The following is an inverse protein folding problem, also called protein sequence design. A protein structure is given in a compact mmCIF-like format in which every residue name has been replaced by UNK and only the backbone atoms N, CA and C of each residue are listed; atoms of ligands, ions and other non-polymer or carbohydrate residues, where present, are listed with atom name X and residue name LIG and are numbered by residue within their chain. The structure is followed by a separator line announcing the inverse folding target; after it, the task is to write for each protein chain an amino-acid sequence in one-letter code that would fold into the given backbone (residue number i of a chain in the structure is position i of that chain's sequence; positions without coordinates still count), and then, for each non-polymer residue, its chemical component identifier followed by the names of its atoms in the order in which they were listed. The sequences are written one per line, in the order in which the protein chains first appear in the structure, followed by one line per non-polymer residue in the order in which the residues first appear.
data_IF_616912161605
#
_entry.id   IF_616912161605
#
_cell.length_a   1.000
_cell.length_b   1.000
_cell.length_c   1.000
_cell.angle_alpha   90.00
_cell.angle_beta   90.00
_cell.angle_gamma   90.00
#
_symmetry.space_group_name_H-M   'P 1'
#
loop_
_entity.id
_entity.type
_entity.pdbx_description
1 polymer ?
#
# COMPACT_ATOMS: atom_id res chain seq x y z
N UNK A 1 20.11 -55.68 20.27
CA UNK A 1 19.72 -56.58 21.62
C UNK A 1 19.72 -55.23 22.54
N UNK A 2 18.29 -55.69 23.44
CA UNK A 2 17.64 -54.95 24.33
C UNK A 2 16.57 -54.09 23.73
N UNK A 3 15.36 -54.52 23.25
CA UNK A 3 13.81 -54.45 23.82
C UNK A 3 13.71 -53.74 24.86
N UNK A 4 12.52 -52.65 24.66
CA UNK A 4 11.27 -52.20 24.34
C UNK A 4 10.36 -52.55 25.61
N UNK A 5 9.59 -51.02 25.66
CA UNK A 5 8.31 -51.20 25.89
C UNK A 5 7.74 -50.46 27.39
N UNK A 6 7.14 -49.58 27.48
CA UNK A 6 6.18 -48.63 28.72
C UNK A 6 4.55 -49.84 29.27
N UNK A 7 4.02 -49.12 30.00
CA UNK A 7 2.65 -49.04 29.99
C UNK A 7 1.80 -50.28 31.32
N UNK A 8 1.61 -49.28 32.29
CA UNK A 8 0.16 -49.21 32.75
C UNK A 8 -0.13 -50.67 33.01
N UNK A 9 -0.94 -50.91 34.52
CA UNK A 9 -1.58 -51.30 35.41
C UNK A 9 -2.87 -50.97 35.83
N UNK A 10 -4.22 -50.73 36.00
CA UNK A 10 -5.14 -50.01 36.37
C UNK A 10 -6.56 -50.95 37.06
N UNK A 11 -6.53 -50.69 38.44
CA UNK A 11 -8.05 -50.46 38.70
C UNK A 11 -8.10 -51.56 40.01
N UNK A 12 -8.53 -51.69 40.69
CA UNK A 12 -8.69 -52.24 42.00
C UNK A 12 -9.66 -51.96 42.92
N UNK A 13 -10.85 -51.37 42.87
CA UNK A 13 -12.08 -50.93 43.71
C UNK A 13 -12.58 -52.27 44.74
N UNK A 14 -12.86 -51.52 45.69
CA UNK A 14 -14.35 -52.13 46.86
C UNK A 14 -13.91 -52.68 47.85
N UNK A 15 -14.51 -51.44 49.33
CA UNK A 15 -15.75 -51.96 50.08
C UNK A 15 -15.01 -52.40 50.64
N UNK A 16 -15.50 -52.00 52.60
CA UNK A 16 -15.49 -53.03 53.51
C UNK A 16 -14.59 -52.90 54.28
N UNK A 17 -14.10 -52.49 55.68
CA UNK A 17 -15.57 -52.71 57.49
C UNK A 17 -15.04 -53.46 58.29
N UNK A 18 -14.91 -52.81 58.95
CA UNK A 18 -15.11 -53.22 60.21
C UNK A 18 -13.40 -54.37 61.34
N UNK A 19 -13.17 -53.38 62.38
CA UNK A 19 -12.65 -54.30 63.30
C UNK A 19 -11.42 -55.17 63.51
N UNK A 20 -10.18 -54.63 63.84
CA UNK A 20 -9.40 -55.60 65.15
C UNK A 20 -8.54 -54.20 65.77
N UNK A 21 -9.03 -53.89 66.61
CA UNK A 21 -8.54 -53.99 67.95
C UNK A 21 -6.46 -53.73 68.07
N UNK A 22 -6.51 -52.72 69.07
CA UNK A 22 -5.78 -52.52 69.92
C UNK A 22 -4.03 -52.46 69.73
N UNK A 23 -3.84 -51.55 69.53
CA UNK A 23 -2.42 -50.62 70.97
C UNK A 23 -2.55 -49.66 70.27
N UNK A 24 -2.58 -48.28 71.33
CA UNK A 24 -1.75 -48.19 72.69
C UNK A 24 -0.36 -47.21 72.36
N UNK A 25 0.40 -46.47 71.77
CA UNK A 25 -0.15 -45.41 73.38
C UNK A 25 0.62 -43.85 73.28
N UNK A 26 -0.23 -42.60 73.35
CA UNK A 26 -0.19 -41.60 73.71
C UNK A 26 1.17 -41.41 74.58
N UNK A 27 1.93 -40.47 74.93
CA UNK A 27 2.56 -39.86 75.99
C UNK A 27 3.65 -38.50 75.25
N UNK A 28 3.55 -37.83 76.01
CA UNK A 28 4.52 -36.45 76.33
C UNK A 28 5.53 -36.57 77.09
N UNK A 29 6.56 -36.69 77.15
CA UNK A 29 7.36 -36.37 78.43
C UNK A 29 8.10 -34.76 78.65
N UNK A 30 7.24 -34.20 80.46
CA UNK A 30 7.56 -34.03 81.31
C UNK A 30 9.27 -33.50 81.56
N UNK A 31 9.17 -32.36 82.41
CA UNK A 31 10.08 -32.05 83.20
C UNK A 31 10.54 -32.66 84.45
N UNK A 32 11.64 -33.00 84.35
CA UNK A 32 12.30 -33.22 85.77
C UNK A 32 13.10 -32.39 86.26
N UNK A 33 13.50 -32.59 87.56
CA UNK A 33 14.43 -31.96 88.57
C UNK A 33 15.50 -32.54 89.13
N UNK A 34 16.27 -32.21 89.45
CA UNK A 34 17.35 -32.59 90.89
C UNK A 34 17.59 -34.21 90.75
N UNK A 35 19.05 -34.56 90.65
CA UNK A 35 19.58 -34.93 92.05
C UNK A 35 21.46 -35.01 91.20
N UNK A 36 22.54 -33.93 91.89
CA UNK A 36 23.41 -34.21 92.92
C UNK A 36 24.55 -35.32 92.51
N UNK A 37 25.65 -35.07 92.21
CA UNK A 37 26.79 -36.08 92.79
C UNK A 37 27.90 -35.49 92.05
N UNK A 38 29.00 -35.12 92.85
CA UNK A 38 30.17 -34.78 92.59
C UNK A 38 31.44 -33.61 92.62
N UNK A 39 31.40 -32.63 93.71
CA UNK A 39 32.14 -31.88 94.26
C UNK A 39 33.86 -32.40 94.67
N UNK A 40 34.49 -32.83 94.14
CA UNK A 40 35.71 -32.58 94.56
C UNK A 40 36.36 -31.11 94.96
N UNK A 41 37.13 -31.23 96.46
CA UNK A 41 37.61 -29.78 96.88
C UNK A 41 38.96 -29.96 96.81
N UNK A 42 39.18 -29.30 96.10
CA UNK A 42 40.49 -28.51 96.18
C UNK A 42 40.54 -26.82 96.15
N UNK A 43 40.85 -26.75 97.11
CA UNK A 43 41.03 -25.11 98.11
C UNK A 43 42.53 -24.91 97.38
N UNK A 44 42.47 -24.10 96.24
CA UNK A 44 43.56 -23.06 96.30
C UNK A 44 43.41 -21.61 96.29
N UNK A 45 43.97 -21.19 97.21
CA UNK A 45 43.97 -19.89 97.60
C UNK A 45 44.65 -18.86 96.47
N UNK A 46 44.22 -18.71 95.33
CA UNK A 46 45.04 -17.61 94.64
C UNK A 46 44.42 -16.83 94.59
N UNK A 47 44.44 -15.32 94.26
CA UNK A 47 44.60 -14.08 94.22
C UNK A 47 43.14 -14.03 92.99
N UNK A 48 41.97 -13.46 93.63
CA UNK A 48 41.03 -13.77 92.53
C UNK A 48 41.00 -11.93 91.59
N UNK A 49 42.26 -12.49 90.22
CA UNK A 49 42.08 -11.99 89.38
C UNK A 49 40.64 -12.60 89.01
N UNK A 50 39.83 -11.54 88.71
CA UNK A 50 38.67 -11.55 87.65
C UNK A 50 39.08 -11.75 86.29
N UNK A 51 39.13 -12.70 86.14
CA UNK A 51 38.85 -12.93 84.58
C UNK A 51 38.27 -11.68 83.52
N UNK A 52 38.89 -11.86 82.85
CA UNK A 52 38.29 -10.55 81.53
C UNK A 52 37.44 -11.14 81.26
N UNK A 53 35.93 -10.35 81.38
CA UNK A 53 34.57 -10.56 80.27
C UNK A 53 35.22 -11.56 79.09
N UNK A 54 34.59 -12.10 78.64
CA UNK A 54 34.83 -12.95 76.90
C UNK A 54 33.50 -12.92 76.63
N UNK A 55 33.33 -12.00 75.14
CA UNK A 55 32.20 -12.05 74.88
C UNK A 55 31.53 -13.43 74.17
N UNK A 56 30.23 -13.27 74.21
CA UNK A 56 29.22 -14.52 74.41
C UNK A 56 28.05 -14.31 73.26
N UNK A 57 28.25 -15.08 72.67
CA UNK A 57 26.86 -15.34 71.77
C UNK A 57 26.33 -16.60 71.09
N UNK A 58 25.25 -17.03 71.55
CA UNK A 58 24.38 -18.38 70.88
C UNK A 58 23.37 -17.96 70.39
N UNK A 59 23.07 -18.40 68.65
CA UNK A 59 21.84 -18.69 68.44
C UNK A 59 21.65 -19.91 67.94
N UNK A 60 20.65 -20.29 68.31
CA UNK A 60 20.00 -21.66 68.69
C UNK A 60 20.25 -22.70 67.69
N UNK A 61 19.41 -21.63 66.52
CA UNK A 61 19.66 -22.40 65.02
C UNK A 61 20.36 -22.07 64.22
N UNK A 62 21.01 -22.61 63.21
CA UNK A 62 21.97 -22.31 62.58
C UNK A 62 21.43 -21.73 61.30
N UNK A 63 19.88 -22.13 61.11
CA UNK A 63 19.35 -21.55 59.96
C UNK A 63 17.61 -21.33 60.37
N UNK A 64 17.07 -20.55 59.45
CA UNK A 64 15.20 -20.07 60.13
C UNK A 64 14.86 -19.63 58.51
N UNK A 65 13.68 -20.57 58.42
CA UNK A 65 12.97 -19.96 57.29
C UNK A 65 12.08 -18.85 58.13
N UNK A 66 12.02 -18.10 56.62
CA UNK A 66 11.07 -16.95 56.81
C UNK A 66 9.33 -17.34 56.77
N UNK A 67 8.73 -16.48 57.06
CA UNK A 67 7.34 -16.86 56.43
C UNK A 67 6.76 -16.17 55.38
N UNK A 68 5.50 -16.03 55.22
CA UNK A 68 4.66 -15.87 53.69
C UNK A 68 5.25 -14.97 52.96
N UNK A 69 5.47 -13.77 54.39
CA UNK A 69 5.83 -11.85 53.50
C UNK A 69 7.85 -12.21 53.61
N UNK A 70 7.97 -13.16 53.31
CA UNK A 70 9.42 -13.18 53.52
C UNK A 70 10.25 -12.80 54.89
N UNK A 71 9.97 -12.60 55.71
CA UNK A 71 10.51 -11.83 57.26
C UNK A 71 10.74 -13.40 57.82
N UNK A 72 11.89 -13.06 58.69
CA UNK A 72 12.44 -13.72 59.79
C UNK A 72 12.38 -13.10 61.35
N UNK A 73 12.18 -13.49 62.05
CA UNK A 73 13.03 -12.92 63.41
C UNK A 73 14.14 -14.07 63.86
N UNK A 74 15.67 -13.80 64.15
CA UNK A 74 16.09 -14.14 64.92
C UNK A 74 16.44 -13.83 66.15
N UNK A 75 16.41 -14.91 66.97
CA UNK A 75 17.11 -14.66 68.14
C UNK A 75 17.85 -15.47 69.03
N UNK A 76 18.75 -14.86 70.00
CA UNK A 76 20.02 -15.22 70.68
C UNK A 76 20.31 -14.54 71.78
N UNK A 77 20.71 -15.44 72.15
CA UNK A 77 21.32 -15.08 73.93
C UNK A 77 23.04 -14.54 73.76
N UNK A 78 23.23 -13.82 74.72
CA UNK A 78 24.69 -12.99 74.93
C UNK A 78 24.90 -12.37 76.80
N UNK A 79 25.83 -12.11 76.55
CA UNK A 79 26.07 -11.40 78.17
C UNK A 79 25.75 -9.91 78.38
N UNK A 80 25.57 -9.72 79.37
CA UNK A 80 24.84 -8.13 79.38
C UNK A 80 26.39 -7.04 79.24
N UNK A 81 27.53 -7.71 79.49
CA UNK A 81 28.82 -7.25 78.83
C UNK A 81 29.40 -7.35 77.34
N UNK A 82 28.94 -7.63 76.01
CA UNK A 82 28.84 -7.87 74.83
C UNK A 82 28.11 -7.10 74.47
N UNK A 83 28.98 -6.09 73.28
CA UNK A 83 27.80 -5.04 72.08
C UNK A 83 27.71 -6.18 71.18
N UNK A 84 26.48 -6.84 70.78
CA UNK A 84 26.22 -7.53 69.54
C UNK A 84 26.24 -6.33 67.83
N UNK A 85 27.00 -6.87 67.35
CA UNK A 85 26.52 -5.75 66.08
C UNK A 85 26.49 -6.83 65.16
N UNK A 86 25.76 -6.60 64.00
CA UNK A 86 25.56 -6.94 62.50
C UNK A 86 26.10 -6.23 61.30
N UNK A 87 26.77 -6.09 60.53
CA UNK A 87 27.94 -5.90 59.76
C UNK A 87 28.35 -4.31 59.53
N UNK A 88 28.91 -4.44 61.22
CA UNK A 88 29.20 -3.02 62.30
C UNK A 88 27.80 -2.28 63.41
N UNK A 89 27.01 -2.48 62.44
CA UNK A 89 25.55 -1.86 63.15
C UNK A 89 25.39 -2.75 64.92
N UNK A 90 24.78 -1.72 65.65
CA UNK A 90 24.68 -2.00 66.70
C UNK A 90 23.04 -2.96 66.69
N UNK A 91 23.09 -4.01 67.56
CA UNK A 91 21.80 -4.55 67.43
C UNK A 91 21.28 -4.51 69.10
N UNK A 92 20.24 -4.44 69.64
CA UNK A 92 19.16 -3.76 70.94
C UNK A 92 19.23 -5.06 71.35
N UNK A 93 20.20 -4.78 72.83
CA UNK A 93 20.30 -6.48 73.81
C UNK A 93 19.43 -6.09 74.84
N UNK A 94 18.79 -7.01 75.49
CA UNK A 94 17.79 -7.04 76.78
C UNK A 94 18.17 -8.23 77.82
N UNK A 95 18.31 -7.66 78.68
CA UNK A 95 18.52 -9.04 79.57
C UNK A 95 19.28 -10.29 79.21
N UNK A 96 20.49 -9.80 78.53
CA UNK A 96 21.30 -11.27 78.07
C UNK A 96 20.63 -11.93 76.30
N UNK A 97 19.77 -11.25 75.82
CA UNK A 97 19.23 -11.35 74.73
C UNK A 97 19.36 -10.30 73.85
N UNK A 98 19.04 -10.72 72.22
CA UNK A 98 18.43 -10.11 71.07
C UNK A 98 18.04 -10.62 70.22
N UNK A 99 16.90 -9.44 69.68
CA UNK A 99 16.49 -9.72 68.57
C UNK A 99 16.58 -9.20 67.66
N UNK A 100 16.65 -9.77 65.88
CA UNK A 100 16.49 -9.09 64.83
C UNK A 100 16.07 -9.53 63.82
N UNK A 101 14.84 -8.43 63.37
CA UNK A 101 14.49 -9.19 62.15
C UNK A 101 14.48 -8.54 61.06
N UNK A 102 14.97 -9.61 59.82
CA UNK A 102 14.80 -9.47 58.30
C UNK A 102 13.82 -9.75 57.95
N UNK A 103 13.80 -9.23 56.57
CA UNK A 103 13.02 -8.94 55.14
C UNK A 103 13.50 -9.84 54.09
N UNK A 104 13.45 -11.04 53.28
CA UNK A 104 14.26 -11.19 52.09
C UNK A 104 13.38 -10.26 51.21
N UNK A 105 14.35 -10.23 49.81
CA UNK A 105 14.12 -9.16 48.80
C UNK A 105 13.60 -10.27 47.58
N UNK A 106 13.75 -11.61 47.66
CA UNK A 106 14.15 -12.41 46.76
C UNK A 106 14.41 -13.65 47.29
N UNK A 107 14.10 -14.79 46.47
CA UNK A 107 14.10 -16.30 46.62
C UNK A 107 15.99 -17.23 46.78
N UNK A 108 16.75 -15.76 47.11
CA UNK A 108 17.75 -16.38 47.84
C UNK A 108 17.95 -16.26 49.39
N UNK A 109 18.58 -17.69 49.91
CA UNK A 109 19.00 -17.06 51.15
C UNK A 109 19.97 -16.26 51.62
N UNK A 110 19.80 -15.66 52.77
CA UNK A 110 20.88 -14.79 52.91
C UNK A 110 21.25 -14.96 54.33
N UNK A 111 23.08 -15.27 54.29
CA UNK A 111 23.59 -15.43 55.79
C UNK A 111 23.66 -14.25 56.00
N UNK A 112 23.71 -14.11 57.63
CA UNK A 112 23.97 -12.81 58.42
C UNK A 112 24.90 -13.70 59.80
N UNK A 113 25.99 -12.70 59.69
CA UNK A 113 26.47 -12.98 60.98
C UNK A 113 26.87 -11.73 62.15
N UNK A 114 26.30 -12.12 63.11
CA UNK A 114 26.45 -11.29 64.28
C UNK A 114 27.74 -11.57 64.82
N UNK A 115 28.32 -10.32 65.23
CA UNK A 115 29.66 -10.95 65.86
C UNK A 115 29.56 -9.68 67.43
N UNK A 116 29.64 -10.44 68.61
CA UNK A 116 30.08 -10.27 70.22
C UNK A 116 31.24 -9.44 70.05
N UNK A 117 31.27 -8.01 71.02
CA UNK A 117 32.47 -7.39 71.09
C UNK A 117 32.74 -7.27 72.99
N UNK A 118 33.52 -7.77 73.62
CA UNK A 118 34.40 -6.89 74.68
C UNK A 118 35.43 -6.20 74.44
N UNK A 119 35.70 -5.39 74.55
CA UNK A 119 36.94 -4.89 74.03
C UNK A 119 37.77 -5.34 72.53
N UNK A 120 38.98 -5.71 73.01
CA UNK A 120 39.79 -5.98 71.54
C UNK A 120 39.35 -7.36 71.30
N UNK A 121 38.35 -7.83 72.28
CA UNK A 121 37.96 -9.61 71.68
C UNK A 121 36.36 -9.62 71.02
N UNK A 122 36.64 -10.65 70.47
CA UNK A 122 35.64 -10.80 69.11
C UNK A 122 34.79 -12.26 69.27
N UNK A 123 33.57 -12.45 69.16
CA UNK A 123 32.99 -13.74 69.06
C UNK A 123 31.51 -13.79 67.98
N UNK A 124 32.11 -14.37 66.86
CA UNK A 124 31.27 -13.98 65.62
C UNK A 124 30.17 -15.43 65.55
N UNK A 125 29.12 -15.32 64.98
CA UNK A 125 28.28 -16.46 65.12
C UNK A 125 27.07 -16.17 63.84
N UNK A 126 26.94 -17.23 63.35
CA UNK A 126 26.50 -17.36 61.39
C UNK A 126 25.19 -18.02 61.50
N UNK A 127 23.51 -17.26 61.10
CA UNK A 127 22.74 -17.74 60.47
C UNK A 127 22.57 -17.45 59.35
N UNK A 128 21.86 -18.76 58.69
CA UNK A 128 21.01 -18.62 57.26
C UNK A 128 19.59 -18.50 57.10
N UNK A 129 18.89 -17.96 56.92
CA UNK A 129 18.09 -17.50 56.66
C UNK A 129 17.48 -17.31 55.08
N UNK A 130 16.60 -18.51 55.04
CA UNK A 130 15.77 -19.16 53.95
C UNK A 130 14.50 -18.70 53.49
N UNK A 131 14.52 -18.56 52.19
CA UNK A 131 13.04 -18.04 51.95
C UNK A 131 12.36 -19.40 52.54
N UNK A 132 10.66 -19.23 52.78
CA UNK A 132 9.55 -20.48 52.77
C UNK A 132 9.09 -20.46 51.59
N UNK A 133 9.23 -21.77 51.46
CA UNK A 133 7.73 -21.88 50.07
C UNK A 133 7.00 -21.36 49.59
N UNK A 134 5.63 -20.74 50.85
CA UNK A 134 4.71 -19.52 50.41
C UNK A 134 5.87 -18.23 49.85
N UNK A 135 6.61 -17.80 50.29
CA UNK A 135 7.33 -16.49 49.85
C UNK A 135 7.57 -16.74 48.52
N UNK A 136 8.27 -17.00 48.22
CA UNK A 136 8.85 -18.03 46.68
C UNK A 136 8.08 -18.12 46.02
N UNK A 137 6.36 -18.87 46.35
CA UNK A 137 4.79 -18.73 45.57
C UNK A 137 5.09 -17.31 44.93
N UNK A 138 4.13 -16.70 46.58
CA UNK A 138 4.20 -15.41 45.96
C UNK A 138 5.02 -14.48 44.89
N UNK A 139 6.56 -14.51 45.13
CA UNK A 139 7.29 -14.09 44.44
C UNK A 139 7.15 -13.81 42.54
N UNK A 140 6.61 -15.65 42.83
CA UNK A 140 6.61 -16.02 41.44
C UNK A 140 5.44 -15.80 40.79
N UNK A 141 4.13 -15.21 41.36
CA UNK A 141 2.78 -15.17 41.43
C UNK A 141 3.32 -13.75 40.62
N UNK A 142 3.46 -12.77 41.38
CA UNK A 142 3.94 -11.31 41.36
C UNK A 142 4.75 -10.95 40.10
N UNK A 143 5.55 -11.97 39.89
CA UNK A 143 6.71 -11.77 38.69
C UNK A 143 5.66 -12.08 37.44
N UNK A 144 4.80 -12.98 37.62
CA UNK A 144 4.20 -13.87 36.46
C UNK A 144 2.90 -12.29 36.14
N UNK A 145 2.61 -12.14 37.10
CA UNK A 145 1.38 -10.82 37.35
C UNK A 145 1.62 -9.90 36.67
N UNK A 146 3.22 -9.34 36.61
CA UNK A 146 4.34 -8.33 36.25
C UNK A 146 3.97 -8.58 34.70
N UNK A 147 4.45 -10.16 33.95
CA UNK A 147 4.81 -10.38 32.82
C UNK A 147 3.23 -10.20 31.90
N UNK A 148 2.34 -10.26 32.60
CA UNK A 148 0.88 -10.55 31.93
C UNK A 148 0.42 -8.90 31.80
N UNK A 149 0.65 -8.50 32.66
CA UNK A 149 0.81 -6.65 32.32
C UNK A 149 1.56 -6.55 31.20
N UNK A 150 2.79 -6.64 30.98
CA UNK A 150 3.58 -6.36 30.08
C UNK A 150 2.95 -6.75 28.89
N UNK A 151 2.50 -7.96 28.50
CA UNK A 151 2.16 -8.73 27.20
C UNK A 151 1.14 -7.54 26.89
N UNK A 152 -0.12 -7.23 27.87
CA UNK A 152 -0.89 -6.82 27.70
C UNK A 152 -1.07 -5.45 27.14
N UNK A 153 -0.04 -4.81 27.39
CA UNK A 153 0.42 -3.79 27.42
C UNK A 153 1.39 -3.65 25.87
N UNK A 154 2.34 -4.12 25.13
CA UNK A 154 2.57 -4.63 24.28
C UNK A 154 1.45 -5.00 23.35
N UNK A 155 0.64 -5.44 23.49
CA UNK A 155 -0.73 -6.14 22.55
C UNK A 155 -1.38 -4.63 22.27
N UNK A 156 -1.64 -3.67 23.50
CA UNK A 156 -2.46 -2.45 23.31
C UNK A 156 -1.52 -1.16 22.50
N UNK A 157 -0.27 -1.57 22.30
CA UNK A 157 0.48 -0.30 22.06
C UNK A 157 0.40 -0.66 20.53
N UNK A 158 0.82 -2.41 20.63
CA UNK A 158 0.54 -2.91 18.73
C UNK A 158 -0.86 -2.28 18.60
N UNK A 159 -2.02 -2.46 18.84
CA UNK A 159 -3.16 -1.83 18.43
C UNK A 159 -3.22 -0.52 18.05
N UNK A 160 -3.23 0.22 19.17
CA UNK A 160 -2.52 1.29 18.85
C UNK A 160 -2.06 2.14 17.30
N UNK A 161 -0.60 1.86 17.00
CA UNK A 161 -0.31 1.58 16.10
C UNK A 161 -0.53 1.27 14.97
N UNK A 162 -1.29 0.39 14.98
CA UNK A 162 -2.39 -0.28 13.81
C UNK A 162 -3.60 -1.14 14.31
N UNK A 163 -4.49 0.13 14.07
CA UNK A 163 -5.78 -0.25 14.85
C UNK A 163 -6.50 -1.15 13.46
N UNK A 164 -6.18 -2.65 13.76
CA UNK A 164 -7.57 -3.32 12.84
C UNK A 164 -8.21 -4.72 13.94
N UNK A 165 -9.33 -4.87 13.37
CA UNK A 165 -9.73 -5.65 14.23
C UNK A 165 -9.00 -6.75 15.01
N UNK A 166 -8.27 -7.18 14.50
CA UNK A 166 -7.50 -8.75 14.79
C UNK A 166 -6.42 -7.87 16.59
N UNK A 167 -5.65 -7.24 15.70
CA UNK A 167 -4.83 -6.42 17.11
C UNK A 167 -5.98 -5.79 18.23
N UNK A 168 -7.09 -5.32 18.02
CA UNK A 168 -7.89 -5.14 18.63
C UNK A 168 -8.41 -5.84 19.18
N UNK A 169 -8.88 -7.10 19.15
CA UNK A 169 -9.59 -8.25 19.72
C UNK A 169 -8.18 -9.16 20.22
N UNK A 170 -7.01 -8.84 20.20
CA UNK A 170 -5.58 -9.22 20.88
C UNK A 170 -5.58 -8.75 21.99
N UNK A 171 -5.40 -6.83 22.32
CA UNK A 171 -5.08 -6.23 23.10
C UNK A 171 -6.65 -7.04 24.07
N UNK A 172 -7.79 -6.88 23.92
CA UNK A 172 -8.85 -7.00 24.57
C UNK A 172 -8.65 -8.02 25.58
N UNK A 173 -8.41 -8.89 24.75
CA UNK A 173 -8.54 -10.75 25.38
C UNK A 173 -7.16 -10.64 26.21
N UNK A 174 -6.09 -9.50 25.94
CA UNK A 174 -5.03 -9.68 26.88
C UNK A 174 -5.56 -8.63 27.93
N UNK A 175 -6.21 -7.60 28.22
CA UNK A 175 -6.67 -6.53 29.05
C UNK A 175 -7.38 -7.59 29.70
N UNK A 176 -8.36 -8.43 29.43
CA UNK A 176 -9.59 -9.19 30.30
C UNK A 176 -9.05 -10.43 30.56
N UNK A 177 -7.67 -10.38 30.96
CA UNK A 177 -7.28 -11.69 31.49
C UNK A 177 -6.15 -11.50 32.70
N UNK A 178 -6.27 -9.84 32.88
CA UNK A 178 -5.71 -9.18 33.97
C UNK A 178 -6.06 -9.55 35.68
N UNK A 179 -5.68 -9.85 35.97
CA UNK A 179 -5.87 -9.94 37.83
C UNK A 179 -6.32 -8.85 37.91
N UNK A 180 -5.59 -7.54 37.81
CA UNK A 180 -5.95 -6.51 38.69
C UNK A 180 -6.12 -5.06 37.33
N UNK A 181 -7.49 -4.47 37.55
CA UNK A 181 -8.00 -3.44 36.03
C UNK A 181 -6.99 -2.06 36.15
N UNK A 182 -6.85 -2.44 34.97
CA UNK A 182 -5.86 -1.13 34.16
C UNK A 182 -6.90 -0.41 33.48
N UNK A 183 -7.35 0.70 34.44
CA UNK A 183 -8.11 2.01 33.93
C UNK A 183 -7.38 2.41 32.55
N UNK A 184 -6.26 2.90 32.70
CA UNK A 184 -5.88 3.08 31.71
C UNK A 184 -5.69 2.74 30.43
N UNK A 185 -5.54 1.37 30.24
CA UNK A 185 -5.53 -0.13 29.68
C UNK A 185 -6.81 0.09 28.72
N UNK A 186 -8.14 -0.12 29.83
CA UNK A 186 -9.99 0.07 28.92
C UNK A 186 -9.65 1.34 28.64
N UNK A 187 -9.42 2.45 28.91
CA UNK A 187 -9.40 4.12 27.95
C UNK A 187 -8.81 3.46 26.70
N UNK A 188 -7.84 3.45 26.60
CA UNK A 188 -6.69 3.51 25.40
C UNK A 188 -7.17 2.00 24.54
N UNK A 189 -7.79 1.64 25.29
CA UNK A 189 -8.65 0.44 24.19
C UNK A 189 -9.39 0.86 23.48
N UNK A 190 -10.71 1.70 23.85
CA UNK A 190 -11.68 2.20 23.67
C UNK A 190 -11.51 3.09 22.48
N UNK A 191 -10.38 4.17 22.74
CA UNK A 191 -9.57 4.68 21.70
C UNK A 191 -8.98 3.86 20.26
N UNK A 192 -8.52 3.01 20.57
CA UNK A 192 -8.26 1.94 19.77
C UNK A 192 -9.50 1.66 18.61
N UNK A 193 -10.82 0.74 19.42
CA UNK A 193 -11.86 0.40 19.10
C UNK A 193 -12.47 1.30 17.94
N UNK A 194 -12.35 2.69 18.30
CA UNK A 194 -12.99 3.75 17.73
C UNK A 194 -12.04 3.77 16.81
N UNK A 195 -10.90 3.67 16.29
CA UNK A 195 -9.84 3.54 15.02
C UNK A 195 -9.83 2.42 13.66
N UNK A 196 -10.39 1.39 14.30
CA UNK A 196 -10.80 0.44 13.73
C UNK A 196 -11.41 0.21 12.41
N UNK A 197 -12.63 1.18 12.17
CA UNK A 197 -13.44 1.48 11.33
C UNK A 197 -12.86 2.63 10.51
N UNK A 198 -12.29 3.51 11.04
CA UNK A 198 -11.02 4.39 10.09
C UNK A 198 -9.97 3.56 9.37
N UNK A 199 -9.11 2.69 9.62
CA UNK A 199 -8.37 2.38 9.25
C UNK A 199 -8.29 0.89 8.18
N UNK A 200 -10.28 0.61 8.07
CA UNK A 200 -10.56 -0.45 7.60
C UNK A 200 -10.90 0.41 5.91
N UNK A 201 -11.90 1.77 6.73
CA UNK A 201 -12.11 2.59 5.46
C UNK A 201 -10.62 3.16 4.66
N UNK A 202 -9.56 3.12 5.14
CA UNK A 202 -8.45 3.74 4.09
C UNK A 202 -7.84 2.57 3.62
N UNK A 203 -8.04 1.02 4.17
CA UNK A 203 -7.46 0.21 3.56
C UNK A 203 -8.55 0.03 1.99
N UNK A 204 -9.50 0.19 2.59
CA UNK A 204 -10.89 -0.03 1.34
C UNK A 204 -10.81 0.82 0.54
N UNK A 205 -10.32 2.53 0.50
CA UNK A 205 -10.25 2.95 -0.31
C UNK A 205 -8.80 2.47 -1.00
N UNK A 206 -7.55 2.38 -0.56
CA UNK A 206 -6.58 1.79 -1.55
C UNK A 206 -6.77 0.19 -2.01
N UNK A 207 -7.68 -0.57 -1.83
CA UNK A 207 -7.96 -1.73 -2.74
C UNK A 207 -8.50 -1.12 -3.76
N UNK A 208 -9.79 -0.61 -3.81
CA UNK A 208 -10.61 -0.16 -4.81
C UNK A 208 -10.60 0.65 -5.50
N UNK A 209 -9.58 2.36 -5.26
CA UNK A 209 -9.07 2.84 -5.93
C UNK A 209 -10.26 3.98 -6.37
N UNK A 210 -11.39 3.91 -5.75
CA UNK A 210 -12.31 5.23 -6.55
C UNK A 210 -12.38 6.85 -5.38
N UNK A 211 -13.14 6.98 -6.16
CA UNK A 211 -13.63 8.47 -5.43
C UNK A 211 -14.24 8.32 -4.30
N UNK A 212 -15.23 7.17 -4.09
CA UNK A 212 -16.58 7.16 -3.22
C UNK A 212 -15.61 6.54 -1.90
N UNK A 213 -14.73 5.79 -2.08
CA UNK A 213 -13.98 4.50 -1.12
C UNK A 213 -13.04 5.81 -0.60
N UNK A 214 -12.57 7.12 -1.20
CA UNK A 214 -11.35 8.05 -1.07
C UNK A 214 -12.47 8.86 -0.20
N UNK A 215 -13.49 9.36 -0.39
CA UNK A 215 -14.53 10.39 0.30
C UNK A 215 -14.64 10.02 1.96
N UNK A 216 -15.44 8.84 1.59
CA UNK A 216 -16.13 8.21 2.55
C UNK A 216 -14.76 8.03 3.74
N UNK A 217 -13.74 7.33 3.20
CA UNK A 217 -12.43 7.47 4.26
C UNK A 217 -12.12 8.62 4.44
N UNK A 218 -11.87 9.76 3.98
CA UNK A 218 -11.50 10.97 4.36
C UNK A 218 -12.41 11.37 5.29
N UNK A 219 -13.83 11.78 5.22
CA UNK A 219 -14.73 11.76 6.22
C UNK A 219 -14.65 11.44 7.13
N UNK A 220 -14.14 9.57 7.54
CA UNK A 220 -13.55 9.20 8.75
C UNK A 220 -12.46 9.35 9.15
N UNK A 221 -11.12 9.52 9.02
CA UNK A 221 -10.04 10.16 8.94
C UNK A 221 -10.23 11.15 9.60
N UNK A 222 -11.43 12.06 9.14
CA UNK A 222 -10.96 13.43 9.67
C UNK A 222 -11.67 13.44 11.19
N UNK A 223 -12.44 12.30 11.92
CA UNK A 223 -12.54 11.93 13.08
C UNK A 223 -11.41 10.53 13.95
N UNK A 224 -10.49 10.79 13.07
CA UNK A 224 -9.58 9.99 13.54
C UNK A 224 -8.41 10.51 14.82
N UNK A 225 -8.25 9.72 15.68
CA UNK A 225 -7.64 10.41 16.94
C UNK A 225 -6.58 9.73 17.24
N UNK A 226 -5.85 8.50 16.29
CA UNK A 226 -4.92 7.91 16.00
C UNK A 226 -4.42 8.13 14.94
N UNK A 227 -2.62 8.45 14.63
CA UNK A 227 -1.72 8.56 13.50
C UNK A 227 -2.64 9.49 11.92
N UNK A 228 -3.52 10.55 12.61
CA UNK A 228 -4.12 10.89 11.47
C UNK A 228 -3.37 11.45 10.32
N UNK A 229 -2.05 11.72 10.53
CA UNK A 229 -1.38 12.76 9.38
C UNK A 229 -1.18 11.34 8.43
N UNK A 230 -0.50 10.67 8.98
CA UNK A 230 -0.29 8.94 8.38
C UNK A 230 -1.20 8.52 7.39
N UNK A 231 -2.88 8.00 7.76
CA UNK A 231 -3.82 8.02 7.43
C UNK A 231 -3.96 9.43 6.02
N UNK A 232 -4.07 10.61 6.31
CA UNK A 232 -4.76 11.70 5.05
C UNK A 232 -3.11 11.27 4.18
N UNK A 233 -1.74 11.73 4.44
CA UNK A 233 -1.00 11.01 3.44
C UNK A 233 -1.16 9.54 2.80
N UNK A 234 -1.84 8.21 3.29
CA UNK A 234 -2.25 7.60 2.52
C UNK A 234 -3.09 7.34 1.70
N UNK A 235 -4.12 8.28 1.94
CA UNK A 235 -5.25 8.74 1.34
C UNK A 235 -4.68 9.50 0.45
N UNK A 236 -3.90 10.54 0.34
CA UNK A 236 -3.61 11.63 -1.12
C UNK A 236 -2.70 10.73 -2.03
N UNK A 237 -1.82 9.77 -0.86
CA UNK A 237 -1.31 8.45 -2.71
C UNK A 237 -2.69 8.19 -3.18
N UNK A 238 -3.45 7.73 -2.98
CA UNK A 238 -4.65 6.88 -3.55
C UNK A 238 -5.35 8.21 -4.25
N UNK A 239 -5.34 9.20 -4.09
CA UNK A 239 -6.10 10.39 -4.70
C UNK A 239 -5.25 10.37 -6.15
N UNK A 240 -3.62 10.37 -6.44
CA UNK A 240 -3.29 10.72 -6.98
C UNK A 240 -3.04 9.49 -7.53
N UNK A 241 -3.33 8.89 -7.30
CA UNK A 241 -3.56 7.14 -8.56
C UNK A 241 -4.71 7.50 -9.42
N UNK A 242 -5.95 7.90 -8.82
CA UNK A 242 -7.05 7.79 -9.06
C UNK A 242 -7.14 9.02 -10.32
N UNK A 243 -6.34 9.84 -9.84
CA UNK A 243 -6.04 11.31 -10.69
C UNK A 243 -5.89 10.79 -12.36
N UNK A 244 -4.55 10.60 -11.32
CA UNK A 244 -3.39 9.59 -12.95
C UNK A 244 -4.22 8.65 -13.69
N UNK A 245 -4.97 7.61 -13.13
CA UNK A 245 -5.45 6.67 -13.95
C UNK A 245 -6.66 7.55 -14.65
N UNK A 246 -7.48 8.03 -13.99
CA UNK A 246 -8.90 8.71 -14.92
C UNK A 246 -7.65 9.75 -16.21
N UNK A 247 -6.37 10.38 -15.81
CA UNK A 247 -6.07 11.46 -17.28
C UNK A 247 -5.68 10.27 -18.25
N UNK A 248 -5.20 9.32 -17.86
CA UNK A 248 -5.16 8.23 -18.45
C UNK A 248 -5.45 7.23 -19.52
N UNK A 249 -7.14 7.15 -18.71
CA UNK A 249 -8.06 6.83 -19.57
C UNK A 249 -8.55 8.41 -20.40
N UNK A 250 -8.83 8.99 -20.07
CA UNK A 250 -8.94 10.55 -21.12
C UNK A 250 -8.57 10.28 -22.37
N UNK A 251 -6.98 10.67 -22.13
CA UNK A 251 -6.11 10.29 -23.10
C UNK A 251 -6.06 9.26 -24.37
N UNK A 252 -6.30 8.11 -23.34
CA UNK A 252 -7.05 6.39 -23.90
C UNK A 252 -8.34 6.88 -25.22
N UNK A 253 -8.90 7.26 -24.31
CA UNK A 253 -9.70 7.60 -25.33
C UNK A 253 -10.17 8.72 -26.48
N UNK A 254 -9.23 10.11 -25.91
CA UNK A 254 -9.14 10.65 -27.35
C UNK A 254 -8.50 10.39 -28.40
N UNK A 255 -7.76 9.40 -27.88
CA UNK A 255 -6.71 8.86 -28.79
C UNK A 255 -7.55 7.43 -29.50
N UNK A 256 -8.56 7.23 -28.97
CA UNK A 256 -9.20 6.19 -30.02
C UNK A 256 -9.92 6.75 -30.90
N UNK A 257 -10.94 7.82 -30.08
CA UNK A 257 -11.57 9.00 -31.20
C UNK A 257 -10.57 9.78 -32.48
N UNK A 258 -9.56 9.86 -32.24
CA UNK A 258 -8.57 10.05 -33.84
C UNK A 258 -7.96 8.92 -34.45
N UNK A 259 -8.11 7.67 -33.85
CA UNK A 259 -7.75 6.93 -35.12
C UNK A 259 -9.34 6.42 -35.34
N UNK A 260 -10.27 6.62 -34.38
CA UNK A 260 -11.46 6.37 -35.39
C UNK A 260 -11.99 7.18 -36.64
N UNK A 261 -11.69 8.04 -36.55
CA UNK A 261 -11.67 9.18 -37.69
C UNK A 261 -10.96 9.21 -38.56
N UNK A 262 -9.66 8.76 -38.25
CA UNK A 262 -8.72 8.56 -39.06
C UNK A 262 -9.09 7.34 -40.31
N UNK A 263 -9.48 6.37 -39.39
CA UNK A 263 -10.09 5.36 -40.12
C UNK A 263 -11.73 5.47 -40.97
N UNK A 264 -12.06 5.89 -40.46
CA UNK A 264 -13.60 6.13 -41.09
C UNK A 264 -13.07 7.74 -42.32
N UNK A 265 -12.49 8.59 -42.33
CA UNK A 265 -11.83 9.69 -43.07
C UNK A 265 -10.76 9.52 -43.54
N UNK A 266 -10.07 8.52 -44.11
CA UNK A 266 -8.71 8.61 -44.24
C UNK A 266 -8.07 9.51 -45.05
N UNK A 267 -7.38 10.61 -44.42
CA UNK A 267 -6.69 11.77 -44.76
C UNK A 267 -4.92 12.29 -43.73
N UNK A 268 -4.22 12.41 -44.85
CA UNK A 268 -3.20 12.61 -43.45
C UNK A 268 -3.26 13.84 -42.23
N UNK A 269 -3.62 14.65 -42.14
CA UNK A 269 -4.48 15.13 -41.34
C UNK A 269 -5.06 14.38 -40.20
N UNK A 270 -6.26 13.27 -40.69
CA UNK A 270 -6.17 13.15 -39.61
C UNK A 270 -5.44 11.78 -39.00
N UNK A 271 -4.96 11.18 -39.90
CA UNK A 271 -3.86 10.29 -39.35
C UNK A 271 -2.53 11.08 -38.46
N UNK A 272 -2.41 12.08 -38.73
CA UNK A 272 -1.14 12.94 -37.91
C UNK A 272 -1.51 13.24 -36.47
N UNK A 273 -3.15 13.42 -36.98
CA UNK A 273 -3.70 14.21 -35.73
C UNK A 273 -3.70 12.71 -34.25
N UNK A 274 -4.05 11.49 -35.30
CA UNK A 274 -4.02 10.02 -34.60
C UNK A 274 -2.83 9.63 -33.77
N UNK A 275 -1.72 9.91 -34.74
CA UNK A 275 -0.42 9.78 -34.11
C UNK A 275 0.09 10.49 -33.45
N UNK A 276 -0.37 11.86 -33.14
CA UNK A 276 -0.51 12.78 -31.94
C UNK A 276 -0.60 12.73 -30.78
N UNK A 277 -2.31 11.89 -30.71
CA UNK A 277 -2.68 11.54 -29.24
C UNK A 277 -1.95 10.49 -28.92
N UNK A 278 -1.75 9.32 -29.63
CA UNK A 278 -1.34 8.22 -29.65
C UNK A 278 0.33 8.58 -28.93
N UNK A 279 1.10 9.50 -29.41
CA UNK A 279 2.50 9.87 -28.55
C UNK A 279 2.16 10.24 -27.35
N UNK A 280 1.26 11.08 -27.07
CA UNK A 280 0.95 11.60 -25.68
C UNK A 280 0.24 10.59 -24.63
N UNK A 281 -0.14 9.52 -25.10
CA UNK A 281 0.24 8.34 -24.11
C UNK A 281 1.22 8.00 -23.10
N UNK A 282 1.35 7.90 -21.91
CA UNK A 282 2.34 7.52 -21.07
C UNK A 282 2.78 6.25 -21.37
N UNK A 283 2.34 4.87 -21.57
CA UNK A 283 2.88 4.05 -21.88
C UNK A 283 2.61 3.09 -23.52
N UNK A 284 2.14 4.25 -24.15
CA UNK A 284 1.85 3.82 -25.72
C UNK A 284 0.58 3.39 -25.82
N UNK A 285 0.25 2.82 -26.95
CA UNK A 285 -0.76 1.77 -27.17
C UNK A 285 -1.05 1.15 -28.61
N UNK A 286 -0.49 -0.35 -28.48
CA UNK A 286 -0.17 -1.18 -29.72
C UNK A 286 -1.14 -1.57 -30.46
N UNK A 287 -2.18 -1.60 -30.09
CA UNK A 287 -3.95 -1.56 -30.58
C UNK A 287 -3.95 -0.49 -31.31
N UNK A 288 -3.92 1.38 -30.96
CA UNK A 288 -4.33 1.82 -31.81
C UNK A 288 -3.22 2.54 -33.17
N UNK A 289 -2.08 2.18 -32.20
CA UNK A 289 -1.16 2.32 -33.37
C UNK A 289 -0.60 0.97 -34.58
N UNK A 290 -1.14 -0.15 -34.26
CA UNK A 290 -1.24 -0.35 -35.70
C UNK A 290 -3.00 -0.08 -36.71
N UNK A 291 -3.59 -0.23 -35.92
CA UNK A 291 -4.93 0.79 -36.46
C UNK A 291 -4.30 1.93 -37.56
N UNK A 292 -3.72 2.74 -36.48
CA UNK A 292 -2.99 3.97 -37.45
C UNK A 292 -2.00 3.69 -38.60
N UNK A 293 -0.95 2.86 -38.27
CA UNK A 293 -0.23 1.87 -39.78
C UNK A 293 -1.32 1.35 -40.58
N UNK A 294 -2.34 0.61 -40.22
CA UNK A 294 -3.08 0.29 -41.67
C UNK A 294 -3.66 1.24 -42.29
N UNK A 295 -4.12 2.57 -41.49
CA UNK A 295 -4.71 3.97 -42.16
C UNK A 295 -3.83 4.50 -43.04
N UNK A 296 -2.09 4.39 -42.71
CA UNK A 296 -1.37 4.79 -43.08
C UNK A 296 -1.16 4.20 -44.50
N UNK A 297 -1.01 2.97 -44.71
CA UNK A 297 -1.08 1.90 -45.58
C UNK A 297 -2.57 2.31 -46.66
N UNK A 298 -3.57 2.33 -46.42
CA UNK A 298 -4.75 2.92 -46.86
C UNK A 298 -4.31 4.00 -47.56
N UNK A 299 -4.18 5.12 -47.06
CA UNK A 299 -3.22 6.06 -47.58
C UNK A 299 -2.29 6.45 -48.84
N UNK A 300 -1.40 5.42 -48.66
CA UNK A 300 -0.41 5.37 -49.24
C UNK A 300 -1.20 4.29 -50.68
N UNK A 301 -2.05 3.70 -50.23
CA UNK A 301 -2.67 2.97 -51.79
C UNK A 301 -3.31 3.83 -52.74
N UNK A 302 -4.51 4.92 -52.00
CA UNK A 302 -5.44 5.52 -52.08
C UNK A 302 -4.43 6.71 -53.08
N UNK A 303 -3.12 7.29 -52.61
CA UNK A 303 -2.73 7.85 -53.20
C UNK A 303 -2.02 7.26 -54.40
N UNK A 304 -1.16 6.32 -54.52
CA UNK A 304 -1.04 5.83 -55.72
C UNK A 304 -2.21 5.23 -56.90
N UNK A 305 -2.92 4.79 -56.41
CA UNK A 305 -4.40 4.93 -57.11
C UNK A 305 -4.83 5.91 -57.87
N UNK A 306 -4.92 7.71 -57.04
CA UNK A 306 -4.76 8.66 -57.72
C UNK A 306 -4.03 9.18 -58.66
N UNK A 307 -2.79 8.79 -58.64
CA UNK A 307 -1.70 8.91 -59.58
C UNK A 307 -1.88 8.30 -60.70
N UNK A 308 -2.07 7.13 -60.88
CA UNK A 308 -2.63 5.83 -61.69
C UNK A 308 -4.28 6.79 -62.78
N UNK A 309 -4.93 6.84 -62.02
CA UNK A 309 -5.78 7.74 -62.52
C UNK A 309 -5.75 8.95 -63.23
N UNK A 310 -5.11 10.44 -62.83
CA UNK A 310 -4.49 11.18 -63.19
C UNK A 310 -3.88 10.74 -64.41
N UNK A 311 -3.02 9.51 -64.29
CA UNK A 311 -1.78 9.73 -65.15
C UNK A 311 -2.76 8.87 -66.80
N UNK A 312 -3.50 7.92 -66.39
CA UNK A 312 -4.50 7.44 -67.56
C UNK A 312 -5.20 8.79 -67.97
N UNK A 313 -5.80 9.19 -67.10
CA UNK A 313 -6.71 10.49 -67.86
C UNK A 313 -6.00 11.38 -68.60
N UNK A 314 -4.63 12.04 -68.33
CA UNK A 314 -3.92 12.48 -69.17
C UNK A 314 -3.71 12.04 -70.27
N UNK A 315 -3.21 10.86 -70.83
CA UNK A 315 -3.26 10.08 -71.74
C UNK A 315 -4.46 10.03 -72.52
N UNK A 316 -5.50 10.03 -72.12
CA UNK A 316 -6.23 10.28 -72.74
C UNK A 316 -7.06 11.35 -73.28
N UNK A 317 -6.60 12.39 -72.60
CA UNK A 317 -6.73 13.71 -73.29
C UNK A 317 -5.65 13.47 -74.02
N UNK A 318 -4.60 13.48 -74.07
CA UNK A 318 -3.25 13.72 -75.23
C UNK A 318 -3.77 13.66 -76.52
N UNK A 319 -4.50 12.24 -76.40
CA UNK A 319 -4.30 11.38 -77.27
C UNK A 319 -5.99 11.86 -78.04
N UNK A 320 -7.13 12.47 -77.29
CA UNK A 320 -8.17 13.39 -77.65
C UNK A 320 -7.48 14.54 -78.44
N UNK A 321 -6.72 14.91 -77.59
CA UNK A 321 -5.53 16.32 -79.06
C UNK A 321 -5.06 15.46 -79.91
N UNK A 322 -4.69 14.69 -79.66
CA UNK A 322 -3.55 14.23 -81.11
C UNK A 322 -4.71 14.15 -82.17
N UNK A 323 -6.17 13.32 -82.00
CA UNK A 323 -6.83 12.69 -82.68
C UNK A 323 -7.89 14.12 -83.36
N UNK A 324 -7.81 14.85 -82.18
CA UNK A 324 -9.03 16.35 -82.74
C UNK A 324 -7.18 16.71 -83.64
N UNK A 325 -6.51 17.49 -83.95
CA UNK A 325 -5.35 17.70 -84.64
C UNK A 325 -4.89 17.17 -86.17
N UNK A 326 -5.55 15.46 -86.02
CA UNK A 326 -5.44 14.81 -87.04
C UNK A 326 -6.64 14.89 -87.73
N UNK A 327 -7.94 15.50 -87.23
CA UNK A 327 -9.20 15.76 -88.17
C UNK A 327 -8.90 16.65 -89.01
N UNK A 328 -8.38 18.05 -87.70
CA UNK A 328 -8.17 19.64 -88.73
C UNK A 328 -7.34 19.46 -89.47
N UNK A 329 -6.29 18.72 -89.65
CA UNK A 329 -5.18 18.07 -90.31
C UNK A 329 -5.81 17.41 -91.78
N UNK A 330 -6.90 16.72 -91.43
CA UNK A 330 -7.19 15.80 -92.44
C UNK A 330 -8.70 16.67 -93.15
N UNK A 331 -9.11 17.59 -92.34
CA UNK A 331 -10.01 18.91 -93.43
C UNK A 331 -9.25 19.85 -94.20
N UNK A 332 -7.82 20.12 -93.83
CA UNK A 332 -7.08 21.24 -94.34
C UNK A 332 -6.33 20.28 -95.14
N UNK A 333 -6.01 19.06 -95.76
CA UNK A 333 -5.40 18.39 -96.59
C UNK A 333 -6.84 17.73 -97.77
N UNK A 334 -7.93 17.49 -96.98
CA UNK A 334 -8.87 17.10 -98.09
C UNK A 334 -9.10 18.79 -98.98
N UNK A 335 -8.24 19.55 -100.05
CA UNK A 335 -7.98 20.03 -101.07
C UNK A 335 -7.63 18.65 -102.39
N UNK A 336 -9.10 17.72 -102.67
CA UNK A 336 -9.15 17.22 -103.97
C UNK A 336 -8.75 18.39 -104.57
N UNK A 337 -7.63 18.33 -105.60
CA UNK A 337 -7.54 18.18 -107.10
C UNK A 337 -8.43 17.59 -107.61
N UNK A 338 -9.50 17.98 -108.87
CA UNK A 338 -9.97 17.13 -109.21
C UNK A 338 -11.65 16.88 -109.56
N UNK A 339 -12.35 16.79 -110.55
CA UNK A 339 -12.81 17.54 -111.52
C UNK A 339 -14.24 18.52 -111.17
N UNK A 340 -14.50 19.41 -111.90
CA UNK A 340 -15.71 20.18 -112.05
C UNK A 340 -16.77 18.98 -112.43
N UNK A 341 -17.99 19.02 -112.68
CA UNK A 341 -18.91 19.47 -113.32
C UNK A 341 -20.13 20.61 -112.59
N UNK A 342 -19.86 22.09 -113.14
CA UNK A 342 -21.05 22.89 -113.33
C UNK A 342 -21.43 23.71 -112.18
N UNK A 343 -20.69 24.96 -111.77
CA UNK A 343 -21.12 26.31 -111.44
C UNK A 343 -21.05 26.33 -112.73
N UNK A 344 -22.27 26.06 -114.05
CA UNK A 344 -22.30 26.70 -115.18
C UNK A 344 -22.45 28.00 -115.32
N UNK A 345 -21.22 28.93 -116.08
CA UNK A 345 -21.42 29.90 -116.05
C UNK A 345 -21.17 30.85 -115.08
N UNK A 346 -19.50 31.78 -114.83
CA UNK A 346 -19.24 32.70 -114.27
C UNK A 346 -20.07 33.85 -114.50
N UNK A 347 -21.47 33.67 -113.57
CA UNK A 347 -22.91 35.01 -113.79
C UNK A 347 -22.31 36.00 -113.91
N UNK A 348 -21.88 36.60 -114.92
CA UNK A 348 -21.07 38.27 -114.66
C UNK A 348 -22.15 38.77 -113.57
N UNK A 349 -21.68 39.42 -112.73
CA UNK A 349 -22.76 40.22 -111.47
C UNK A 349 -23.04 41.37 -112.84
N UNK A 350 -23.97 42.09 -113.10
CA UNK A 350 -24.49 43.06 -113.71
C UNK A 350 -25.57 43.92 -112.89
N UNK A 351 -25.25 45.07 -113.22
CA UNK A 351 -25.95 46.20 -113.16
C UNK A 351 -27.02 46.64 -113.75
N UNK A 352 -28.31 46.83 -112.53
CA UNK A 352 -29.58 46.79 -113.32
C UNK A 352 -30.54 47.75 -112.50
N UNK A 353 -30.90 48.51 -113.75
CA UNK A 353 -32.06 49.60 -113.09
C UNK A 353 -33.27 49.16 -112.64
N UNK A 354 -33.91 49.96 -111.44
CA UNK A 354 -35.59 49.41 -111.22
C UNK A 354 -36.38 49.08 -112.62
N UNK A 355 -36.31 50.40 -112.60
CA UNK A 355 -37.03 50.54 -114.19
C UNK A 355 -36.68 50.76 -115.37
N UNK A 356 -35.09 50.78 -115.36
CA UNK A 356 -34.75 50.35 -116.95
C UNK A 356 -34.44 49.08 -117.79
N UNK A 357 -34.71 49.53 -118.75
CA UNK A 357 -34.74 47.90 -119.72
C UNK A 357 -33.37 46.74 -119.94
N UNK A 358 -32.52 47.70 -119.63
CA UNK A 358 -30.76 47.36 -120.08
C UNK A 358 -29.92 46.76 -118.66
N UNK A 359 -29.27 46.28 -119.00
CA UNK A 359 -28.29 45.94 -117.99
C UNK A 359 -26.87 46.25 -118.46
N UNK A 360 -25.82 47.13 -117.37
CA UNK A 360 -24.63 47.42 -117.59
C UNK A 360 -23.62 46.58 -116.61
N UNK A 361 -22.23 46.54 -117.33
CA UNK A 361 -20.81 45.91 -116.58
C UNK A 361 -20.87 46.82 -115.62
N UNK A 362 -21.11 48.43 -115.42
CA UNK A 362 -20.10 49.75 -114.12
C UNK A 362 -21.89 50.49 -114.22
N UNK A 363 -21.90 51.40 -113.42
CA UNK A 363 -22.37 52.28 -113.23
C UNK A 363 -22.57 53.35 -114.46
N UNK A 364 -23.49 53.43 -115.27
CA UNK A 364 -23.50 54.21 -116.69
C UNK A 364 -24.43 55.35 -116.65
N UNK A 365 -24.35 56.48 -116.41
CA UNK A 365 -25.20 57.63 -116.06
C UNK A 365 -25.63 57.89 -114.72
N UNK A 366 -26.73 58.92 -114.51
CA UNK A 366 -27.03 59.20 -113.09
C UNK A 366 -27.79 58.57 -112.25
N UNK A 367 -28.74 56.83 -113.00
CA UNK A 367 -29.16 56.06 -112.40
C UNK A 367 -28.97 55.36 -110.65
N UNK A 368 -30.08 55.21 -110.30
CA UNK A 368 -29.63 53.74 -109.07
C UNK A 368 -30.07 52.52 -109.46
N UNK A 369 -28.46 51.90 -109.24
CA UNK A 369 -28.31 50.52 -109.77
C UNK A 369 -27.98 49.73 -108.32
N UNK A 370 -28.42 48.39 -109.17
CA UNK A 370 -28.33 47.29 -107.88
C UNK A 370 -27.75 46.06 -108.71
N UNK A 371 -27.02 45.40 -107.83
CA UNK A 371 -26.41 44.23 -108.95
C UNK A 371 -27.28 43.04 -108.64
N UNK A 372 -27.16 42.31 -109.94
CA UNK A 372 -28.17 41.19 -110.29
C UNK A 372 -27.27 40.20 -111.45
N UNK A 373 -27.88 39.08 -111.16
CA UNK A 373 -26.48 37.87 -112.42
C UNK A 373 -26.95 38.15 -113.75
N UNK A 374 -26.31 37.98 -114.56
CA UNK A 374 -26.53 38.48 -115.97
C UNK A 374 -27.55 37.55 -116.58
N UNK A 375 -27.74 36.42 -116.15
CA UNK A 375 -28.42 35.29 -116.05
C UNK A 375 -30.46 35.76 -116.11
N UNK A 376 -30.59 36.65 -114.66
CA UNK A 376 -31.52 37.16 -113.97
C UNK A 376 -32.01 38.22 -114.71
N UNK A 377 -30.78 39.26 -115.18
CA UNK A 377 -30.98 40.77 -115.93
C UNK A 377 -31.82 39.93 -117.29
N UNK A 378 -31.06 38.76 -118.35
CA UNK A 378 -31.80 38.35 -119.56
C UNK A 378 -33.17 37.98 -119.01
N UNK A 379 -33.13 37.18 -117.68
CA UNK A 379 -34.84 36.57 -117.69
C UNK A 379 -35.90 37.60 -117.56
N UNK A 380 -35.44 38.99 -117.08
CA UNK A 380 -36.16 40.16 -116.95
C UNK A 380 -36.52 40.52 -118.34
N UNK A 381 -35.68 39.82 -119.73
CA UNK A 381 -35.95 40.79 -120.60
C UNK A 381 -35.04 41.96 -121.01
N UNK A 382 -34.17 42.41 -120.06
CA UNK A 382 -33.18 43.57 -120.02
C UNK A 382 -32.19 43.04 -121.68
N UNK A 383 -31.69 44.37 -121.78
CA UNK A 383 -30.92 44.05 -123.09
C UNK A 383 -29.34 44.64 -122.85
N UNK A 384 -28.25 44.44 -123.06
CA UNK A 384 -26.98 44.95 -123.18
C UNK A 384 -26.82 47.10 -123.35
N UNK A 385 -26.38 47.28 -122.49
CA UNK A 385 -26.48 48.89 -122.65
C UNK A 385 -25.06 48.85 -123.44
N UNK A 386 -25.25 49.66 -124.95
CA UNK A 386 -24.42 49.83 -125.87
C UNK A 386 -23.19 50.69 -125.96
N UNK A 387 -23.25 51.54 -124.51
CA UNK A 387 -22.36 52.30 -123.77
C UNK A 387 -21.13 51.76 -123.76
N UNK A 388 -21.90 50.49 -122.36
CA UNK A 388 -21.20 49.99 -120.99
C UNK A 388 -21.38 48.66 -120.66
N UNK A 389 -21.29 47.82 -121.91
CA UNK A 389 -21.72 46.32 -122.03
C UNK A 389 -21.58 46.40 -123.84
#
# INVERSE_FOLDING_TARGET
MAVFIALISFLGILIGGFLSLKALFKKQPKQKALLLTGVSFIVMIGAGFALPASPSIDIADKSIETNDQGTATIEGKTNDESEITLGGEKVETKNGTFSYKITLKDDQSQKLTFVASIGDKDKAETIEVKPSKAFVAFLNEAKQDQETVKKAETALVLAENKPTQKNYNEAATRITSLTNEQKDFIRRLAIVKDNVPIYEAVELAEINQTKEHVDSATALVAKATLNKDSLLKRLTTVQQKITEKEKAEKQIATAREAVEKAEQEPTDDHYNQAIARIKELPNGNAELTNRANNVKQTLTNQKEEAKRVAETQRRAEQEAQKTAEQAQAAAAAQTPETPAPDTQGIGQTVLVTPTGSKYHNRKCGNGTYTPATLEEAQARGLTPCSKCF
#
